data_IF_536255639713
#
_entry.id   IF_536255639713
#
_cell.length_a   1.000
_cell.length_b   1.000
_cell.length_c   1.000
_cell.angle_alpha   90.00
_cell.angle_beta   90.00
_cell.angle_gamma   90.00
#
_symmetry.space_group_name_H-M   'P 1'
#
loop_
_entity.id
_entity.type
_entity.pdbx_description
1 polymer ?
#
# COMPACT_ATOMS: atom_id res chain seq x y z
N UNK A 1 -15.80 2.16 33.19
CA UNK A 1 -15.32 2.14 31.79
C UNK A 1 -16.44 2.39 30.37
N UNK A 2 -16.87 3.46 30.42
CA UNK A 2 -17.34 3.23 28.50
C UNK A 2 -16.81 2.76 27.46
N UNK A 3 -17.92 1.97 27.18
CA UNK A 3 -17.58 1.15 25.89
C UNK A 3 -16.72 1.20 24.94
N UNK A 4 -16.85 3.25 24.47
CA UNK A 4 -16.40 3.48 23.72
C UNK A 4 -14.61 3.55 24.11
N UNK A 5 -14.22 3.74 25.14
CA UNK A 5 -12.72 3.50 25.28
C UNK A 5 -12.05 2.30 25.33
N UNK A 6 -13.26 0.87 25.58
CA UNK A 6 -13.01 -0.84 25.11
C UNK A 6 -11.96 -0.22 23.59
N UNK A 7 -13.64 -0.08 23.00
CA UNK A 7 -13.44 -0.29 21.63
C UNK A 7 -12.33 0.85 20.73
N UNK A 8 -12.13 2.19 21.36
CA UNK A 8 -10.69 2.93 21.18
C UNK A 8 -9.52 1.87 21.29
N UNK A 9 -9.88 1.03 22.44
CA UNK A 9 -8.34 0.69 23.19
C UNK A 9 -8.00 -0.59 21.75
N UNK A 10 -9.14 -1.66 21.37
CA UNK A 10 -8.63 -2.37 20.94
C UNK A 10 -8.63 -2.14 19.49
N UNK A 11 -9.38 -1.26 18.83
CA UNK A 11 -9.25 -0.49 17.26
C UNK A 11 -7.48 -0.14 17.43
N UNK A 12 -6.83 0.28 18.41
CA UNK A 12 -5.47 0.59 18.88
C UNK A 12 -4.57 -0.80 19.14
N UNK A 13 -5.32 -1.79 19.80
CA UNK A 13 -4.94 -3.15 19.57
C UNK A 13 -4.38 -3.93 18.40
N UNK A 14 -5.59 -3.60 17.61
CA UNK A 14 -5.06 -4.02 16.20
C UNK A 14 -3.88 -3.77 15.27
N UNK A 15 -3.95 -2.19 15.25
CA UNK A 15 -3.15 -1.10 14.60
C UNK A 15 -1.50 -2.11 15.11
N UNK A 16 -1.23 -2.84 16.32
CA UNK A 16 0.59 -3.16 16.05
C UNK A 16 0.53 -4.46 16.35
N UNK A 17 1.45 -5.25 15.49
CA UNK A 17 1.98 -6.96 15.87
C UNK A 17 2.43 -6.62 16.83
N UNK A 18 2.24 -7.39 17.77
CA UNK A 18 2.77 -8.32 19.46
C UNK A 18 2.36 -8.02 20.79
N UNK A 19 1.34 -7.63 20.54
CA UNK A 19 0.26 -7.62 21.91
C UNK A 19 -0.32 -9.05 22.30
N UNK A 20 0.51 -9.39 23.36
CA UNK A 20 -0.56 -10.92 23.88
C UNK A 20 -1.71 -10.94 24.36
N UNK A 21 -2.21 -11.76 24.39
CA UNK A 21 -3.37 -11.97 24.55
C UNK A 21 -3.74 -11.58 26.07
N UNK A 22 -3.09 -11.17 27.02
CA UNK A 22 -3.14 -10.96 28.72
C UNK A 22 -3.49 -9.42 28.89
N UNK A 23 -2.83 -8.56 28.37
CA UNK A 23 -2.64 -7.26 28.51
C UNK A 23 -4.32 -6.58 28.27
N UNK A 24 -4.69 -5.92 29.52
CA UNK A 24 -6.06 -5.46 29.73
C UNK A 24 -6.13 -4.27 28.28
N UNK A 25 -7.26 -3.25 28.26
CA UNK A 25 -7.40 -2.61 26.99
C UNK A 25 -6.68 -1.47 27.17
N UNK A 26 -6.46 -1.19 28.90
CA UNK A 26 -5.63 0.69 29.37
C UNK A 26 -4.62 0.29 29.27
N UNK A 27 -3.90 -1.03 29.64
CA UNK A 27 -2.21 -1.14 29.26
C UNK A 27 -1.82 -1.18 27.42
N UNK A 28 -2.65 -1.88 26.92
CA UNK A 28 -2.42 -1.46 25.47
C UNK A 28 -2.81 -0.45 24.61
N UNK A 29 -3.64 0.28 25.10
CA UNK A 29 -4.27 1.49 25.10
C UNK A 29 -2.90 2.74 25.32
N UNK A 30 -2.28 2.37 26.76
CA UNK A 30 -1.10 3.23 26.98
C UNK A 30 -0.05 2.59 26.20
N UNK A 31 -0.02 1.73 25.82
CA UNK A 31 1.52 1.47 24.88
C UNK A 31 1.61 1.23 23.87
N UNK A 32 0.55 2.05 22.89
CA UNK A 32 0.36 2.25 22.02
C UNK A 32 0.27 3.87 21.37
N UNK A 33 -0.19 4.44 22.26
CA UNK A 33 0.06 5.79 23.00
C UNK A 33 1.52 6.30 22.77
N UNK A 34 1.87 5.63 23.50
CA UNK A 34 3.35 6.01 23.52
C UNK A 34 4.53 5.59 22.41
N UNK A 35 3.50 4.39 21.39
CA UNK A 35 4.65 4.86 19.91
C UNK A 35 4.49 6.07 19.36
N UNK A 36 5.57 6.21 19.04
CA UNK A 36 6.33 7.53 18.10
C UNK A 36 5.60 7.30 16.88
N UNK A 37 4.93 6.74 16.49
CA UNK A 37 4.47 6.80 15.40
C UNK A 37 2.86 6.95 15.54
N UNK A 38 2.31 6.54 16.39
CA UNK A 38 1.12 6.66 16.44
C UNK A 38 0.83 8.61 17.62
N UNK A 39 1.97 8.81 18.04
CA UNK A 39 1.75 9.92 18.51
C UNK A 39 1.75 11.25 17.34
N UNK A 40 2.58 11.22 16.44
CA UNK A 40 2.63 12.10 15.11
C UNK A 40 1.14 11.69 14.56
N UNK A 41 0.61 10.89 14.11
CA UNK A 41 -0.56 10.85 13.81
C UNK A 41 -1.62 11.20 14.18
N UNK A 42 -1.91 11.09 15.63
CA UNK A 42 -2.87 11.19 16.58
C UNK A 42 -2.23 12.87 16.57
N UNK A 43 -1.60 13.63 16.45
CA UNK A 43 -1.43 14.95 16.49
C UNK A 43 -1.76 16.07 15.39
N UNK A 44 -1.60 15.16 14.06
CA UNK A 44 -1.77 15.61 12.89
C UNK A 44 -3.53 15.24 13.08
N UNK A 45 -4.15 14.66 13.60
CA UNK A 45 -5.24 13.96 13.54
C UNK A 45 -6.33 15.53 14.51
N UNK A 46 -5.54 16.04 15.75
CA UNK A 46 -6.13 16.46 16.71
C UNK A 46 -5.64 18.01 15.79
N UNK A 47 -4.75 18.45 14.97
CA UNK A 47 -4.36 19.60 14.59
C UNK A 47 -5.31 20.00 13.54
N UNK A 48 -6.01 19.43 12.88
CA UNK A 48 -6.54 19.46 11.84
C UNK A 48 -7.78 18.78 11.78
N UNK A 49 -9.14 17.98 12.47
CA UNK A 49 -9.93 17.18 12.12
C UNK A 49 -10.52 17.10 10.69
N UNK A 50 -10.99 18.23 10.20
CA UNK A 50 -11.40 18.36 8.92
C UNK A 50 -10.47 17.72 8.01
N UNK A 51 -9.27 18.29 8.08
CA UNK A 51 -8.49 17.51 7.44
C UNK A 51 -7.91 16.44 7.06
N UNK A 52 -7.87 15.92 8.51
CA UNK A 52 -7.71 14.18 8.60
C UNK A 52 -8.87 13.53 8.24
N UNK A 53 -10.49 14.00 8.15
CA UNK A 53 -11.42 13.04 7.70
C UNK A 53 -11.37 13.23 6.19
N UNK A 54 -10.82 14.55 5.25
CA UNK A 54 -10.77 14.08 3.90
C UNK A 54 -9.75 13.30 3.52
N UNK A 55 -8.52 13.47 4.10
CA UNK A 55 -8.01 12.30 3.79
C UNK A 55 -8.30 10.66 3.99
N UNK A 56 -8.35 10.90 5.51
CA UNK A 56 -9.16 9.17 5.42
C UNK A 56 -9.88 8.62 4.85
N UNK A 57 -11.53 9.33 4.33
CA UNK A 57 -12.45 9.49 3.31
C UNK A 57 -11.67 8.86 1.78
N UNK A 58 -10.45 9.97 1.87
CA UNK A 58 -9.99 9.96 0.16
C UNK A 58 -9.36 8.52 0.22
N UNK A 59 -8.85 7.97 1.17
CA UNK A 59 -8.36 6.86 1.15
C UNK A 59 -9.04 5.59 1.14
N UNK A 60 -9.94 5.78 2.00
CA UNK A 60 -10.92 4.74 1.78
C UNK A 60 -11.70 4.38 0.55
N UNK A 61 -12.25 5.44 -0.14
CA UNK A 61 -12.74 5.46 -1.70
C UNK A 61 -11.43 5.11 -2.50
N UNK A 62 -10.14 5.40 -2.05
CA UNK A 62 -8.99 4.59 -3.11
C UNK A 62 -8.94 2.90 -3.00
N UNK A 63 -9.75 2.51 -1.68
CA UNK A 63 -9.76 1.37 -1.50
C UNK A 63 -11.00 0.65 -2.23
N UNK A 64 -12.23 1.37 -1.85
CA UNK A 64 -13.53 0.25 -2.29
C UNK A 64 -14.21 1.28 -2.99
N UNK A 65 -14.87 1.61 -3.91
CA UNK A 65 -15.95 2.63 -4.73
C UNK A 65 -17.16 3.18 -3.31
N UNK A 66 -17.20 2.26 -2.56
CA UNK A 66 -18.40 2.72 -1.48
C UNK A 66 -17.90 3.37 -0.67
N UNK A 67 -16.44 3.57 0.07
CA UNK A 67 -16.06 3.99 0.82
C UNK A 67 -16.00 2.81 1.95
N UNK A 68 -16.73 1.68 2.03
CA UNK A 68 -16.21 0.46 3.07
C UNK A 68 -15.18 -0.33 2.89
N UNK A 69 -14.22 -0.02 3.99
CA UNK A 69 -12.80 -0.55 4.20
C UNK A 69 -13.33 -1.82 4.44
N UNK A 70 -12.73 -3.14 4.39
CA UNK A 70 -12.47 -4.39 4.94
C UNK A 70 -11.35 -5.03 4.50
N UNK A 71 -10.56 -5.75 5.35
CA UNK A 71 -9.54 -6.50 5.34
C UNK A 71 -9.35 -7.15 4.18
N UNK A 72 -10.52 -7.93 3.32
CA UNK A 72 -10.94 -8.36 2.06
C UNK A 72 -10.88 -7.50 0.92
N UNK A 73 -11.50 -6.37 1.08
CA UNK A 73 -11.13 -5.08 0.42
C UNK A 73 -9.38 -4.53 0.01
N UNK A 74 -9.10 -4.56 0.91
CA UNK A 74 -7.58 -4.26 1.17
C UNK A 74 -7.07 -4.86 0.36
N UNK A 75 -6.77 -6.56 0.46
CA UNK A 75 -6.08 -7.72 -0.15
C UNK A 75 -6.47 -7.62 -1.55
N UNK A 76 -7.81 -6.89 -1.88
CA UNK A 76 -7.85 -7.55 -3.28
C UNK A 76 -7.74 -6.45 -3.98
N UNK A 77 -7.31 -5.10 -3.19
CA UNK A 77 -7.07 -3.88 -3.45
C UNK A 77 -4.91 -3.65 -4.00
N UNK A 78 -4.96 -4.52 -2.93
CA UNK A 78 -3.37 -4.82 -3.19
C UNK A 78 -3.03 -6.34 -4.42
N UNK A 79 -3.45 -7.09 -4.38
CA UNK A 79 -3.66 -7.58 -6.03
C UNK A 79 -4.00 -7.19 -7.18
N UNK A 80 -4.68 -6.02 -6.91
CA UNK A 80 -4.90 -5.04 -7.95
C UNK A 80 -3.50 -4.31 -8.82
N UNK A 81 -3.31 -3.63 -7.55
CA UNK A 81 -1.76 -2.85 -7.40
C UNK A 81 -0.50 -3.74 -8.16
N UNK A 82 -0.45 -5.05 -7.61
CA UNK A 82 0.75 -5.98 -7.86
C UNK A 82 0.63 -6.44 -9.35
N UNK A 83 -0.65 -6.52 -9.92
CA UNK A 83 -1.21 -6.75 -11.40
C UNK A 83 -0.87 -5.50 -11.99
N UNK A 84 -1.27 -4.23 -11.68
CA UNK A 84 -0.94 -3.34 -12.55
C UNK A 84 0.28 -2.53 -12.53
N UNK A 85 1.06 -2.84 -11.25
CA UNK A 85 2.79 -2.47 -11.40
C UNK A 85 3.16 -3.88 -12.57
N UNK A 86 2.88 -5.46 -12.04
CA UNK A 86 3.67 -5.81 -13.60
C UNK A 86 3.02 -6.06 -14.76
N UNK A 87 2.26 -5.46 -14.93
CA UNK A 87 1.63 -4.32 -16.03
C UNK A 87 2.40 -3.69 -17.01
N UNK A 88 2.71 -2.71 -16.13
CA UNK A 88 3.86 -1.66 -16.54
C UNK A 88 4.98 -2.17 -16.56
N UNK A 89 5.11 -3.26 -15.60
CA UNK A 89 7.00 -3.55 -15.73
C UNK A 89 7.07 -4.29 -17.07
N UNK A 90 5.92 -4.94 -17.42
CA UNK A 90 6.22 -5.82 -18.97
C UNK A 90 5.92 -4.99 -20.21
N UNK A 91 5.08 -3.67 -19.72
CA UNK A 91 5.08 -2.78 -21.17
C UNK A 91 5.98 -2.01 -21.39
N UNK A 92 6.69 -1.87 -20.40
CA UNK A 92 8.13 -0.77 -20.56
C UNK A 92 9.23 -1.89 -20.97
N UNK A 93 9.25 -3.28 -20.45
CA UNK A 93 9.99 -4.27 -21.65
C UNK A 93 9.63 -4.24 -23.04
N UNK A 94 8.66 -4.42 -23.25
CA UNK A 94 7.84 -4.09 -24.49
C UNK A 94 7.85 -3.21 -25.49
N UNK A 95 7.94 -2.21 -24.70
CA UNK A 95 8.54 -1.17 -25.28
C UNK A 95 9.58 -0.23 -26.37
N UNK A 96 11.06 -1.81 -25.93
CA UNK A 96 11.61 -1.92 -27.46
C UNK A 96 11.44 -3.57 -28.09
N UNK A 97 10.78 -4.17 -27.85
CA UNK A 97 9.83 -5.16 -28.79
C UNK A 97 10.11 -4.29 -30.66
N UNK A 98 11.34 -4.38 -31.53
CA UNK A 98 10.83 -3.63 -32.34
C UNK A 98 10.19 -4.44 -33.47
N UNK A 99 10.42 -6.07 -33.56
CA UNK A 99 9.61 -6.33 -34.40
C UNK A 99 8.51 -7.07 -34.43
N UNK A 100 7.93 -6.91 -32.81
CA UNK A 100 6.67 -6.84 -32.63
C UNK A 100 5.99 -8.16 -32.55
N UNK A 101 7.35 -9.15 -32.12
CA UNK A 101 6.54 -11.41 -31.88
C UNK A 101 6.87 -11.39 -30.12
N UNK A 102 6.56 -9.87 -29.36
CA UNK A 102 6.09 -10.39 -28.11
C UNK A 102 7.44 -10.65 -27.26
N UNK A 103 8.60 -10.42 -27.64
CA UNK A 103 9.73 -10.81 -26.81
C UNK A 103 10.72 -9.58 -27.23
N UNK A 104 11.91 -9.55 -26.36
CA UNK A 104 13.18 -8.34 -26.53
C UNK A 104 14.41 -10.01 -26.70
N UNK A 105 14.62 -9.26 -27.82
CA UNK A 105 15.67 -10.20 -28.54
C UNK A 105 16.82 -9.18 -28.42
N UNK A 106 18.65 -9.79 -27.95
CA UNK A 106 19.95 -9.07 -28.80
C UNK A 106 19.65 -8.28 -29.85
N UNK A 107 18.55 -8.97 -31.04
CA UNK A 107 18.70 -7.98 -32.00
C UNK A 107 18.07 -6.83 -31.64
N UNK A 108 16.75 -6.95 -31.19
CA UNK A 108 16.47 -5.79 -30.83
C UNK A 108 17.12 -4.55 -30.28
N UNK A 109 18.10 -5.14 -29.35
CA UNK A 109 18.96 -4.03 -28.78
C UNK A 109 20.48 -3.57 -29.53
N UNK A 110 20.61 -4.22 -30.48
CA UNK A 110 21.72 -4.00 -31.42
C UNK A 110 20.73 -2.88 -31.96
N UNK A 111 19.78 -2.68 -32.41
CA UNK A 111 18.79 -1.51 -33.16
C UNK A 111 18.87 -0.51 -32.15
N UNK A 112 17.86 -0.86 -31.47
CA UNK A 112 18.06 0.26 -30.01
C UNK A 112 19.38 0.85 -29.96
N UNK A 113 20.27 0.69 -29.97
CA UNK A 113 21.79 1.07 -29.83
C UNK A 113 21.88 1.96 -31.12
N UNK A 114 21.41 1.74 -32.09
CA UNK A 114 21.58 2.73 -33.29
C UNK A 114 21.29 4.03 -33.15
N UNK A 115 19.77 3.83 -32.24
CA UNK A 115 18.74 4.79 -32.41
C UNK A 115 19.17 6.12 -31.26
N UNK A 116 19.34 5.11 -30.16
CA UNK A 116 19.46 5.74 -28.72
C UNK A 116 20.93 5.90 -28.40
N UNK A 117 20.85 7.33 -27.46
CA UNK A 117 22.54 7.54 -26.72
C UNK A 117 23.03 6.62 -26.22
N UNK A 118 24.26 6.39 -26.17
CA UNK A 118 25.15 4.96 -25.43
C UNK A 118 24.22 4.53 -23.81
N UNK A 119 24.43 5.82 -23.50
CA UNK A 119 24.13 5.90 -21.76
C UNK A 119 22.52 5.11 -21.75
N UNK A 120 21.65 4.98 -22.51
CA UNK A 120 20.46 4.67 -22.06
C UNK A 120 20.28 3.00 -22.66
N UNK A 121 21.26 2.93 -23.87
CA UNK A 121 21.12 1.42 -24.16
C UNK A 121 21.86 1.08 -23.27
N UNK A 122 22.98 0.84 -23.06
CA UNK A 122 23.45 0.57 -21.45
C UNK A 122 22.52 -0.22 -20.53
N UNK A 123 22.10 0.76 -19.95
CA UNK A 123 20.89 0.83 -19.33
C UNK A 123 19.43 -0.62 -19.20
N UNK A 124 19.10 -0.11 -20.36
CA UNK A 124 18.54 -1.24 -21.01
C UNK A 124 18.93 -2.72 -21.17
N UNK A 125 19.93 -2.88 -21.83
CA UNK A 125 20.76 -4.13 -21.74
C UNK A 125 21.24 -4.73 -20.20
N UNK A 126 21.64 -3.72 -19.20
CA UNK A 126 21.63 -4.18 -18.26
C UNK A 126 20.73 -5.11 -17.31
N UNK A 127 19.31 -4.15 -17.77
CA UNK A 127 18.00 -4.62 -17.40
C UNK A 127 17.63 -5.87 -18.44
N UNK A 128 18.02 -6.16 -19.57
CA UNK A 128 17.54 -7.10 -20.27
C UNK A 128 18.43 -8.65 -19.49
N UNK A 129 19.85 -8.71 -19.67
CA UNK A 129 20.31 -9.44 -18.60
C UNK A 129 19.86 -9.81 -17.61
N UNK A 130 19.27 -9.00 -17.10
CA UNK A 130 19.13 -9.57 -15.20
C UNK A 130 17.79 -9.92 -15.24
N UNK A 131 17.03 -9.85 -16.17
CA UNK A 131 15.70 -10.78 -16.91
C UNK A 131 15.49 -11.81 -17.50
N UNK A 132 16.27 -11.62 -18.72
CA UNK A 132 16.85 -13.18 -18.99
C UNK A 132 17.63 -14.47 -18.15
N UNK A 133 16.54 -14.92 -17.95
CA UNK A 133 17.14 -16.02 -16.88
C UNK A 133 17.21 -17.48 -17.67
N UNK A 134 17.40 -17.72 -18.47
CA UNK A 134 17.49 -19.21 -19.09
C UNK A 134 18.94 -18.73 -19.93
N UNK A 135 19.28 -17.55 -20.12
CA UNK A 135 20.68 -16.88 -21.02
C UNK A 135 20.29 -17.14 -22.40
N UNK A 136 19.25 -17.02 -22.86
CA UNK A 136 19.18 -17.49 -24.47
C UNK A 136 18.98 -16.57 -25.37
N UNK A 137 19.14 -15.46 -24.57
CA UNK A 137 19.69 -13.60 -24.64
C UNK A 137 18.37 -13.18 -25.58
N UNK A 138 16.56 -13.78 -25.26
CA UNK A 138 15.47 -13.32 -25.47
C UNK A 138 14.89 -13.56 -23.93
N UNK A 139 14.45 -11.87 -23.89
CA UNK A 139 13.39 -11.94 -22.74
C UNK A 139 11.89 -12.28 -23.23
N UNK A 140 11.08 -13.23 -22.45
CA UNK A 140 10.31 -13.03 -22.83
C UNK A 140 8.70 -12.95 -21.55
N UNK A 141 7.93 -12.32 -22.02
CA UNK A 141 7.12 -12.11 -20.83
C UNK A 141 6.56 -13.14 -19.63
N UNK A 142 6.78 -14.09 -19.94
CA UNK A 142 6.79 -15.05 -18.60
C UNK A 142 8.11 -15.01 -17.95
N UNK A 143 9.00 -15.01 -18.30
CA UNK A 143 10.43 -14.50 -17.58
C UNK A 143 10.56 -13.22 -17.12
N UNK A 144 10.06 -12.02 -17.23
CA UNK A 144 9.59 -10.51 -17.30
C UNK A 144 8.48 -11.22 -15.91
N UNK A 145 8.23 -11.50 -15.96
CA UNK A 145 6.74 -11.59 -14.44
C UNK A 145 7.37 -12.64 -13.80
N UNK A 146 8.11 -13.73 -13.87
CA UNK A 146 8.91 -14.20 -12.84
C UNK A 146 10.19 -13.98 -12.03
N UNK A 147 10.48 -12.48 -12.57
CA UNK A 147 11.01 -11.64 -12.38
C UNK A 147 10.60 -10.91 -11.20
N UNK A 148 9.27 -10.50 -11.55
CA UNK A 148 8.76 -9.36 -10.96
C UNK A 148 7.55 -9.79 -9.57
N UNK A 149 8.20 -10.44 -8.32
CA UNK A 149 7.27 -10.26 -7.46
C UNK A 149 5.84 -9.54 -6.69
N UNK A 150 5.87 -9.28 -5.81
CA UNK A 150 5.35 -8.27 -5.13
C UNK A 150 5.82 -6.67 -5.61
N UNK A 151 4.69 -5.59 -5.67
CA UNK A 151 5.18 -4.85 -5.89
C UNK A 151 6.30 -3.55 -4.90
N UNK A 152 7.61 -3.35 -4.66
CA UNK A 152 8.36 -2.74 -4.33
C UNK A 152 7.64 -1.67 -3.44
N UNK A 153 8.07 -1.78 -2.11
CA UNK A 153 8.11 -0.68 -0.85
C UNK A 153 8.13 0.61 -1.48
N UNK A 154 9.23 0.85 -2.12
CA UNK A 154 9.54 2.16 -2.74
C UNK A 154 8.85 2.47 -3.71
N UNK A 155 8.12 1.94 -4.89
CA UNK A 155 7.26 2.40 -5.97
C UNK A 155 6.39 2.64 -4.68
N UNK A 156 6.24 3.02 -3.96
CA UNK A 156 4.73 3.31 -3.29
C UNK A 156 3.76 3.29 -3.58
N UNK A 157 2.21 3.54 -3.04
CA UNK A 157 0.73 3.14 -3.33
C UNK A 157 0.48 2.88 -1.67
N UNK A 158 -0.94 1.97 -1.66
CA UNK A 158 -1.84 1.81 -0.94
C UNK A 158 -1.24 1.18 0.09
N UNK A 159 -0.46 0.13 0.01
CA UNK A 159 0.06 -1.04 0.64
C UNK A 159 1.23 -0.46 1.69
N UNK A 160 2.11 0.55 1.21
CA UNK A 160 2.80 1.32 2.17
C UNK A 160 2.72 2.48 3.13
N UNK A 161 1.05 2.54 2.91
CA UNK A 161 0.32 3.45 3.61
C UNK A 161 -0.31 3.29 4.64
N UNK A 162 0.83 4.03 6.08
CA UNK A 162 -0.04 3.58 7.32
C UNK A 162 -1.23 4.10 7.46
N UNK A 163 -1.89 4.51 6.95
CA UNK A 163 -3.62 5.13 6.25
C UNK A 163 -4.67 4.02 6.76
N UNK A 164 -4.17 3.07 5.47
CA UNK A 164 -5.09 1.80 5.81
C UNK A 164 -4.95 1.52 7.07
N UNK A 165 -3.93 1.37 7.86
CA UNK A 165 -3.84 0.50 9.22
C UNK A 165 -4.72 0.82 10.17
N UNK A 166 -5.08 2.70 10.21
CA UNK A 166 -5.64 3.60 10.38
C UNK A 166 -7.50 3.71 10.26
N UNK A 167 -7.59 3.47 9.36
CA UNK A 167 -8.65 3.07 8.71
C UNK A 167 -9.20 1.63 9.14
N UNK A 168 -8.83 0.58 9.04
CA UNK A 168 -8.91 -0.43 9.71
C UNK A 168 -8.99 -0.77 11.10
N UNK A 169 -7.89 0.02 11.63
CA UNK A 169 -8.62 0.61 13.15
C UNK A 169 -9.97 1.41 13.78
N UNK A 170 -10.56 2.60 12.96
CA UNK A 170 -11.47 2.86 13.22
C UNK A 170 -12.87 2.18 13.01
N UNK A 171 -12.67 0.59 12.72
CA UNK A 171 -14.07 0.29 12.84
C UNK A 171 -14.48 0.44 14.68
N UNK A 172 -15.79 0.72 14.84
CA UNK A 172 -16.19 1.48 16.03
C UNK A 172 -17.46 0.21 16.49
N UNK A 173 -17.95 -0.41 15.22
CA UNK A 173 -19.04 -1.48 16.14
C UNK A 173 -18.20 -3.26 15.58
N UNK A 174 -17.38 -3.22 15.29
CA UNK A 174 -16.26 -4.56 15.65
C UNK A 174 -16.76 -5.89 14.20
N UNK A 175 -17.62 -5.09 13.08
CA UNK A 175 -18.09 -6.05 12.24
C UNK A 175 -16.68 -6.10 10.85
N UNK A 176 -15.83 -5.86 11.04
CA UNK A 176 -14.58 -5.73 10.21
C UNK A 176 -15.27 -5.00 8.59
N UNK A 177 -15.65 -4.41 8.89
CA UNK A 177 -15.61 -2.73 7.70
C UNK A 177 -15.88 -1.86 8.13
N UNK A 178 -14.73 -0.93 8.17
CA UNK A 178 -15.24 0.27 8.64
C UNK A 178 -15.71 1.15 7.27
N UNK A 179 -16.68 1.89 7.67
CA UNK A 179 -17.68 2.64 7.19
C UNK A 179 -16.70 4.18 7.21
N UNK A 180 -17.45 4.78 6.23
CA UNK A 180 -16.97 5.98 6.37
C UNK A 180 -17.84 7.48 7.63
N UNK A 181 -18.75 6.72 8.11
CA UNK A 181 -19.72 7.11 9.32
C UNK A 181 -18.64 7.22 10.61
N UNK A 182 -17.90 5.70 10.40
CA UNK A 182 -16.94 5.26 11.46
C UNK A 182 -16.35 6.01 11.64
N UNK A 183 -15.41 6.49 10.94
CA UNK A 183 -13.96 7.18 10.25
C UNK A 183 -14.62 8.67 10.67
N UNK A 184 -15.80 9.49 10.38
CA UNK A 184 -15.84 10.67 11.04
C UNK A 184 -15.93 10.45 12.99
N UNK A 185 -16.57 9.44 12.71
CA UNK A 185 -17.48 9.17 14.23
C UNK A 185 -15.82 9.00 15.18
N UNK A 186 -15.26 7.87 14.65
CA UNK A 186 -13.84 7.89 15.23
C UNK A 186 -12.69 9.38 15.44
N UNK A 187 -12.84 9.72 14.46
CA UNK A 187 -12.31 11.53 14.62
C UNK A 187 -12.50 12.26 15.50
N UNK A 188 -13.99 12.08 15.71
CA UNK A 188 -14.58 13.25 16.50
C UNK A 188 -14.46 12.59 17.93
N UNK A 189 -14.83 11.46 18.01
CA UNK A 189 -14.26 10.61 19.54
C UNK A 189 -12.98 11.36 19.78
N UNK A 190 -11.91 11.07 18.67
CA UNK A 190 -10.19 11.22 19.26
C UNK A 190 -10.22 13.06 19.84
N UNK A 191 -10.84 13.56 18.79
CA UNK A 191 -10.88 15.10 19.44
C UNK A 191 -11.72 15.22 20.36
N UNK A 192 -12.65 14.79 21.05
CA UNK A 192 -13.40 14.93 22.21
C UNK A 192 -12.68 14.29 23.62
N UNK A 193 -12.01 13.34 23.15
CA UNK A 193 -11.13 12.70 24.43
C UNK A 193 -9.94 13.93 24.65
N UNK A 194 -9.09 14.14 23.47
CA UNK A 194 -7.76 15.07 23.76
C UNK A 194 -8.39 16.48 24.51
N UNK A 195 -9.46 16.64 24.31
CA UNK A 195 -10.06 18.15 25.35
C UNK A 195 -10.35 17.72 26.92
N UNK A 196 -10.21 16.69 26.65
CA UNK A 196 -10.64 16.02 28.46
C UNK A 196 -9.47 15.66 29.62
#
# INVERSE_FOLDING_TARGET
MTPVLRCLALALAVLVPGLGRADTGIEIFNRITKQKFFQNELQRILSDPEAAKRRYLGVAFRVEHDGHVSRIAVERRFRFEDAQWRAREVSKMLNYDLDGDGAVSVEDMKEMEQILPSNNAARIRARHFAADRDGNGTVTVPEILSGLGEKPAEVGGLRNSNEITVILGMDLDGDGVTTPDEIIAAIDLLRDAAKR
#
